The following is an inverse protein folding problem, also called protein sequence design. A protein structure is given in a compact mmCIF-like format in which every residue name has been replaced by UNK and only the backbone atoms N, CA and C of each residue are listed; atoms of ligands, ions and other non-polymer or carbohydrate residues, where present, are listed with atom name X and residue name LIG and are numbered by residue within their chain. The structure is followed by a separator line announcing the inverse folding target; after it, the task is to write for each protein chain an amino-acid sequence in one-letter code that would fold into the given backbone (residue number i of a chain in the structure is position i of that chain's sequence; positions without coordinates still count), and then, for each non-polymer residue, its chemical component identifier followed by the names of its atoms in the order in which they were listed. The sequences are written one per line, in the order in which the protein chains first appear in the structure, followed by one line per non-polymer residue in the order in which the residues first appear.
data_IF_852792551950
#
_entry.id   IF_852792551950
#
_cell.length_a   1.000
_cell.length_b   1.000
_cell.length_c   1.000
_cell.angle_alpha   90.00
_cell.angle_beta   90.00
_cell.angle_gamma   90.00
#
_symmetry.space_group_name_H-M   'P 1'
#
loop_
_entity.id
_entity.type
_entity.pdbx_description
1 polymer ?
#
# COMPACT_ATOMS: atom_id res chain seq x y z
N UNK A 1 0.74 5.43 -19.64
CA UNK A 1 0.43 4.40 -20.68
C UNK A 1 -1.31 4.57 -20.80
N UNK A 2 -2.30 4.07 -19.35
CA UNK A 2 -3.59 4.12 -19.46
C UNK A 2 -4.59 4.87 -20.35
N UNK A 3 -4.59 6.25 -20.08
CA UNK A 3 -4.99 6.93 -20.50
C UNK A 3 -4.60 7.29 -22.13
N UNK A 4 -3.61 6.27 -22.76
CA UNK A 4 -2.99 6.28 -23.96
C UNK A 4 -4.02 5.37 -24.76
N UNK A 5 -4.08 4.21 -23.93
CA UNK A 5 -4.33 3.17 -24.57
C UNK A 5 -6.30 3.06 -24.52
N UNK A 6 -6.69 3.47 -23.69
CA UNK A 6 -8.03 3.74 -22.77
C UNK A 6 -9.07 5.08 -23.93
N UNK A 7 -8.09 5.89 -24.36
CA UNK A 7 -8.39 7.36 -25.43
C UNK A 7 -9.15 6.79 -26.51
N UNK A 8 -9.02 5.67 -27.36
CA UNK A 8 -9.21 5.05 -28.41
C UNK A 8 -9.45 3.24 -28.59
N UNK A 9 -10.61 2.70 -29.03
CA UNK A 9 -11.16 1.61 -28.99
C UNK A 9 -9.79 0.75 -29.69
N UNK A 10 -9.36 1.33 -30.70
CA UNK A 10 -8.38 0.65 -31.84
C UNK A 10 -7.37 0.96 -31.03
N UNK A 11 -7.12 1.49 -30.22
CA UNK A 11 -5.71 1.64 -28.86
C UNK A 11 -5.76 0.65 -28.10
N UNK A 12 -7.48 0.57 -27.29
CA UNK A 12 -7.62 -0.89 -26.52
C UNK A 12 -7.26 -2.22 -27.39
N UNK A 13 -7.71 -2.40 -28.40
CA UNK A 13 -7.47 -3.44 -29.34
C UNK A 13 -6.20 -4.21 -29.62
N UNK A 14 -5.28 -2.89 -30.03
CA UNK A 14 -3.99 -2.94 -29.46
C UNK A 14 -2.96 -3.57 -28.20
N UNK A 15 -3.55 -2.53 -27.59
CA UNK A 15 -3.33 -3.16 -25.85
C UNK A 15 -3.50 -4.86 -25.55
N UNK A 16 -4.75 -5.16 -25.76
CA UNK A 16 -5.00 -6.47 -25.16
C UNK A 16 -4.73 -7.56 -26.46
N UNK A 17 -4.05 -7.24 -27.31
CA UNK A 17 -3.45 -8.37 -28.81
C UNK A 17 -1.86 -8.78 -27.52
N UNK A 18 -1.52 -7.88 -26.82
CA UNK A 18 -0.20 -7.61 -26.48
C UNK A 18 -0.22 -8.33 -24.89
N UNK A 19 -1.20 -7.97 -24.20
CA UNK A 19 -1.45 -8.27 -22.38
C UNK A 19 -1.75 -9.48 -22.74
N UNK A 20 -1.50 -10.49 -21.57
CA UNK A 20 -2.38 -11.68 -21.78
C UNK A 20 -2.76 -11.84 -19.88
N UNK A 21 -4.11 -11.66 -19.64
CA UNK A 21 -4.64 -11.86 -18.83
C UNK A 21 -4.47 -10.89 -17.22
N UNK A 22 -3.55 -9.72 -17.77
CA UNK A 22 -3.84 -8.74 -16.58
C UNK A 22 -4.41 -7.42 -17.60
N UNK A 23 -4.46 -6.04 -17.04
CA UNK A 23 -5.65 -5.13 -17.72
C UNK A 23 -4.80 -4.01 -16.72
N UNK A 24 -4.63 -3.04 -17.99
CA UNK A 24 -4.61 -1.33 -17.11
C UNK A 24 -5.35 -0.83 -16.88
N UNK A 25 -5.47 -0.08 -15.75
CA UNK A 25 -7.06 0.55 -15.20
C UNK A 25 -6.45 1.35 -14.42
N UNK A 26 -6.99 2.53 -14.87
CA UNK A 26 -7.17 3.72 -14.18
C UNK A 26 -8.08 3.81 -12.96
N UNK A 27 -8.15 3.24 -12.04
CA UNK A 27 -8.95 3.66 -10.59
C UNK A 27 -8.43 4.16 -9.73
N UNK A 28 -9.00 4.74 -8.43
CA UNK A 28 -8.11 4.79 -8.00
C UNK A 28 -8.26 4.44 -6.64
N UNK A 29 -8.45 3.06 -6.63
CA UNK A 29 -8.77 1.52 -5.82
C UNK A 29 -7.19 1.45 -5.95
N UNK A 30 -6.96 1.24 -4.53
CA UNK A 30 -5.51 0.06 -3.88
C UNK A 30 -5.62 -0.90 -4.65
N UNK A 31 -6.58 -1.64 -4.84
CA UNK A 31 -6.49 -2.84 -5.41
C UNK A 31 -6.43 -3.28 -7.26
N UNK A 32 -6.89 -2.07 -7.64
CA UNK A 32 -6.61 -1.85 -9.27
C UNK A 32 -5.78 -1.15 -9.69
N UNK A 33 -4.95 -0.54 -8.77
CA UNK A 33 -3.41 -0.02 -8.96
C UNK A 33 -2.34 -0.59 -9.30
N UNK A 34 -2.95 -1.82 -7.66
CA UNK A 34 -1.83 -3.19 -7.88
C UNK A 34 -1.63 -3.70 -8.91
N UNK A 35 -3.18 -4.23 -9.64
CA UNK A 35 -3.11 -5.12 -11.05
C UNK A 35 -2.32 -4.30 -11.84
N UNK A 36 -2.64 -3.41 -12.34
CA UNK A 36 -1.80 -2.22 -12.94
C UNK A 36 -0.41 -2.09 -13.20
N UNK A 37 0.21 -2.32 -11.79
CA UNK A 37 1.36 -1.80 -11.73
C UNK A 37 1.86 -3.57 -12.02
N UNK A 38 1.20 -4.37 -11.30
CA UNK A 38 1.89 -6.20 -11.54
C UNK A 38 1.46 -6.31 -13.39
N UNK A 39 0.46 -5.61 -14.17
CA UNK A 39 0.65 -5.90 -15.36
C UNK A 39 2.06 -4.98 -16.17
N UNK A 40 2.76 -3.96 -15.92
CA UNK A 40 3.71 -3.22 -16.71
C UNK A 40 4.89 -3.81 -15.90
N UNK A 41 4.54 -4.43 -14.62
CA UNK A 41 6.22 -5.49 -13.84
C UNK A 41 6.10 -6.65 -15.13
N UNK A 42 5.37 -7.58 -15.39
CA UNK A 42 5.28 -8.64 -15.03
C UNK A 42 5.10 -8.93 -17.00
N UNK A 43 4.52 -8.03 -17.77
CA UNK A 43 4.64 -7.59 -19.26
C UNK A 43 5.14 -6.55 -19.40
N UNK A 44 6.34 -6.28 -19.12
CA UNK A 44 6.57 -4.69 -19.71
C UNK A 44 7.63 -4.75 -21.54
N UNK A 45 7.68 -5.94 -21.76
CA UNK A 45 8.16 -6.12 -23.34
C UNK A 45 6.89 -5.73 -23.95
N UNK A 46 5.62 -6.43 -23.77
CA UNK A 46 4.37 -6.83 -24.05
C UNK A 46 4.00 -4.88 -24.57
N UNK A 47 4.30 -4.47 -23.03
CA UNK A 47 3.41 -3.34 -23.04
C UNK A 47 4.23 -2.11 -23.95
N UNK A 48 6.13 -2.36 -23.91
CA UNK A 48 6.64 -1.72 -24.56
C UNK A 48 6.53 -1.80 -26.41
N UNK A 49 5.92 -2.87 -27.00
CA UNK A 49 5.66 -3.26 -28.31
C UNK A 49 4.02 -2.75 -28.62
N UNK A 50 2.86 -3.20 -27.68
CA UNK A 50 2.07 -2.33 -27.67
C UNK A 50 2.12 -0.86 -27.89
N UNK A 51 2.81 -0.04 -27.30
CA UNK A 51 3.40 1.83 -27.29
C UNK A 51 4.21 2.14 -28.51
N UNK A 52 5.18 0.56 -28.87
CA UNK A 52 5.31 0.90 -30.42
C UNK A 52 4.88 0.59 -31.43
N UNK A 53 3.66 -0.17 -31.57
CA UNK A 53 2.42 -0.54 -32.75
C UNK A 53 1.38 0.96 -32.68
N UNK A 54 1.18 1.65 -31.08
CA UNK A 54 0.38 2.74 -31.38
C UNK A 54 1.09 3.97 -31.78
N UNK A 55 2.67 4.00 -31.48
CA UNK A 55 3.56 4.94 -32.33
C UNK A 55 3.83 5.30 -33.67
N UNK A 56 3.18 4.06 -34.22
CA UNK A 56 3.64 3.55 -35.97
C UNK A 56 2.22 3.74 -36.53
N UNK A 57 1.12 3.07 -35.81
CA UNK A 57 -0.64 3.32 -36.51
C UNK A 57 -0.83 4.60 -36.25
N UNK A 58 -0.98 5.28 -35.43
CA UNK A 58 -1.51 6.60 -35.07
C UNK A 58 -1.18 7.71 -35.96
N UNK A 59 -2.05 8.22 -36.70
CA UNK A 59 -1.74 9.34 -37.53
C UNK A 59 -1.79 10.91 -37.01
N UNK A 60 -2.07 10.77 -35.47
CA UNK A 60 -2.26 12.14 -34.77
C UNK A 60 -0.51 12.29 -33.97
N UNK A 61 0.13 13.44 -34.47
CA UNK A 61 1.55 13.60 -34.48
C UNK A 61 1.49 13.40 -32.47
N UNK A 62 0.83 14.01 -32.08
CA UNK A 62 0.62 14.55 -30.73
C UNK A 62 1.14 12.87 -29.98
N UNK A 63 0.27 12.02 -30.49
CA UNK A 63 0.26 10.38 -29.58
C UNK A 63 1.20 10.21 -29.91
N UNK A 64 1.57 9.65 -31.25
CA UNK A 64 2.87 9.56 -31.87
C UNK A 64 4.45 10.44 -30.76
N UNK A 65 4.28 10.82 -30.26
CA UNK A 65 5.38 11.68 -29.37
C UNK A 65 4.81 11.20 -28.27
N UNK A 66 4.00 11.37 -27.60
CA UNK A 66 3.58 10.91 -26.45
C UNK A 66 3.67 9.21 -26.34
N UNK A 67 3.96 7.97 -27.28
CA UNK A 67 3.17 7.23 -27.03
C UNK A 67 5.50 6.73 -26.97
N UNK A 68 6.22 7.46 -28.25
CA UNK A 68 7.43 7.33 -27.82
C UNK A 68 8.10 7.85 -26.89
N UNK A 69 7.64 8.88 -26.28
CA UNK A 69 8.02 9.25 -24.94
C UNK A 69 7.80 8.03 -23.32
N UNK A 70 6.94 7.62 -23.24
CA UNK A 70 6.60 6.57 -22.56
C UNK A 70 7.50 5.39 -23.17
N UNK A 71 7.88 5.04 -24.50
CA UNK A 71 8.48 3.65 -24.80
C UNK A 71 9.59 4.11 -23.78
N UNK A 72 10.34 5.08 -24.24
CA UNK A 72 11.72 5.73 -23.89
C UNK A 72 11.80 6.09 -22.45
N UNK A 73 10.90 6.00 -21.76
CA UNK A 73 10.70 6.19 -19.97
C UNK A 73 10.71 4.79 -19.94
N UNK A 74 9.49 3.68 -20.36
CA UNK A 74 9.94 2.53 -19.60
C UNK A 74 11.25 1.44 -19.56
N UNK A 75 11.78 1.78 -20.68
CA UNK A 75 13.00 1.38 -20.84
C UNK A 75 14.06 2.01 -20.30
N UNK A 76 14.26 2.83 -19.24
CA UNK A 76 14.94 3.62 -17.80
C UNK A 76 14.94 2.71 -16.93
N UNK A 77 15.71 2.33 -16.31
CA UNK A 77 16.72 1.70 -14.76
C UNK A 77 15.18 2.52 -13.88
N UNK A 78 15.09 4.02 -13.91
CA UNK A 78 14.39 4.88 -12.72
C UNK A 78 12.69 4.49 -12.90
N UNK A 79 12.26 3.80 -14.09
CA UNK A 79 10.95 3.26 -14.53
C UNK A 79 10.83 2.24 -13.53
N UNK A 80 12.18 1.27 -13.99
CA UNK A 80 12.10 -0.40 -13.08
C UNK A 80 11.56 -0.40 -11.94
N UNK A 81 12.76 0.69 -11.48
CA UNK A 81 12.99 0.68 -10.39
C UNK A 81 11.98 0.66 -9.81
N UNK A 82 11.21 1.85 -9.89
CA UNK A 82 9.90 2.65 -9.30
C UNK A 82 9.13 1.56 -9.59
N UNK A 83 9.07 0.97 -10.47
CA UNK A 83 7.52 -0.13 -10.91
C UNK A 83 7.58 -1.12 -9.72
N UNK A 84 8.95 -1.75 -9.09
CA UNK A 84 9.35 -2.87 -8.31
C UNK A 84 8.89 -2.24 -6.88
N UNK A 85 9.73 -1.10 -6.54
CA UNK A 85 8.94 -0.53 -5.36
C UNK A 85 7.27 -0.39 -5.12
N UNK A 86 6.61 0.05 -6.43
CA UNK A 86 5.47 0.23 -6.11
C UNK A 86 4.81 -1.10 -6.57
N UNK A 87 5.43 -1.84 -6.90
CA UNK A 87 4.68 -3.29 -6.84
C UNK A 87 4.92 -4.01 -5.74
N UNK A 88 5.97 -3.83 -4.84
CA UNK A 88 6.30 -4.39 -3.30
C UNK A 88 5.30 -3.81 -2.30
N UNK A 89 4.90 -2.44 -2.22
CA UNK A 89 3.84 -1.84 -1.67
C UNK A 89 2.42 -1.63 -1.61
N UNK A 90 1.99 -2.11 -3.21
CA UNK A 90 0.50 -2.18 -3.56
C UNK A 90 0.71 -3.40 -3.16
N UNK A 91 1.25 -4.49 -3.50
CA UNK A 91 1.16 -5.86 -3.64
C UNK A 91 0.92 -6.18 -1.74
N UNK A 92 1.24 -5.54 -0.66
CA UNK A 92 1.62 -5.86 0.84
C UNK A 92 -0.19 -5.03 0.99
N UNK A 93 -1.01 -3.55 0.93
CA UNK A 93 -1.19 -3.49 0.57
C UNK A 93 -2.50 -3.58 0.45
N UNK A 94 -2.66 -4.00 -0.93
CA UNK A 94 -4.26 -4.79 -1.45
C UNK A 94 -4.25 -6.29 -0.85
N UNK A 95 -3.26 -6.28 -0.48
CA UNK A 95 -3.42 -8.00 0.39
C UNK A 95 -4.60 -7.54 1.62
N UNK A 96 -3.59 -6.67 2.30
CA UNK A 96 -4.74 -6.51 3.59
C UNK A 96 -5.95 -5.94 3.44
N UNK A 97 -6.13 -4.80 2.29
CA UNK A 97 -7.14 -4.15 1.64
C UNK A 97 -8.52 -5.66 1.37
N UNK A 98 -7.85 -6.62 0.82
CA UNK A 98 -8.84 -7.83 0.59
C UNK A 98 -9.44 -8.37 1.36
N UNK A 99 -8.13 -8.39 2.54
CA UNK A 99 -8.85 -9.00 3.40
C UNK A 99 -9.70 -8.55 4.79
N UNK A 100 -9.47 -7.15 4.31
CA UNK A 100 -10.87 -6.39 5.55
C UNK A 100 -11.57 -6.19 4.62
N UNK A 101 -11.85 -6.14 3.46
CA UNK A 101 -13.34 -6.34 2.84
C UNK A 101 -13.98 -7.91 2.91
N UNK A 102 -13.80 -8.69 3.54
CA UNK A 102 -14.50 -9.97 4.34
C UNK A 102 -15.31 -9.77 5.24
N UNK A 103 -16.88 -10.60 4.13
CA UNK A 103 -18.12 -10.06 5.02
C UNK A 103 -17.97 -10.88 6.84
N UNK A 104 -17.06 -11.74 6.84
CA UNK A 104 -16.79 -12.09 8.47
C UNK A 104 -15.04 -11.51 8.92
N UNK A 105 -15.14 -10.81 9.30
CA UNK A 105 -14.07 -10.30 9.58
C UNK A 105 -14.24 -9.36 11.33
N UNK A 106 -13.08 -10.32 12.09
CA UNK A 106 -13.33 -10.22 13.22
C UNK A 106 -12.53 -8.65 13.74
N UNK A 107 -12.44 -7.67 14.40
CA UNK A 107 -11.79 -6.11 14.97
C UNK A 107 -10.26 -6.61 14.57
N UNK A 108 -10.04 -7.82 15.87
CA UNK A 108 -9.35 -8.61 16.17
C UNK A 108 -8.28 -9.12 15.08
N UNK A 109 -9.15 -9.57 13.67
CA UNK A 109 -8.09 -9.79 12.59
C UNK A 109 -7.84 -8.76 11.78
N UNK A 110 -8.73 -7.98 11.86
CA UNK A 110 -8.33 -6.70 11.03
C UNK A 110 -7.05 -5.75 11.50
N UNK A 111 -7.35 -5.48 13.07
CA UNK A 111 -5.67 -5.15 13.69
C UNK A 111 -4.95 -5.45 13.11
N UNK A 112 -4.71 -6.77 13.80
CA UNK A 112 -3.73 -7.96 12.96
C UNK A 112 -2.96 -7.87 11.97
N UNK A 113 -3.81 -7.92 10.89
CA UNK A 113 -3.43 -7.51 9.47
C UNK A 113 -2.72 -6.30 9.48
N UNK A 114 -3.54 -4.86 10.28
CA UNK A 114 -3.03 -3.80 10.07
C UNK A 114 -2.07 -3.31 10.87
N UNK A 115 -1.40 -4.01 12.05
CA UNK A 115 -0.41 -3.84 12.32
C UNK A 115 0.75 -4.72 12.10
N UNK A 116 0.58 -5.53 11.15
CA UNK A 116 1.66 -6.91 10.11
C UNK A 116 1.79 -5.56 9.00
N UNK A 117 0.57 -5.03 8.53
CA UNK A 117 0.81 -4.17 7.33
C UNK A 117 1.81 -2.89 7.54
N UNK A 118 1.84 -2.46 9.28
CA UNK A 118 2.61 -1.33 9.74
C UNK A 118 4.22 -1.68 9.84
N UNK A 119 4.25 -3.05 10.35
CA UNK A 119 5.40 -3.35 10.86
C UNK A 119 6.21 -3.57 8.82
N UNK A 120 5.20 -4.39 8.39
CA UNK A 120 5.88 -4.60 6.93
C UNK A 120 6.58 -3.08 6.21
N UNK A 121 5.60 -2.24 6.12
CA UNK A 121 6.32 -0.77 5.98
C UNK A 121 7.28 -0.18 6.00
N UNK A 122 7.33 -0.01 7.32
CA UNK A 122 8.56 0.31 8.23
C UNK A 122 9.96 -0.48 8.29
N UNK A 123 9.71 -1.71 8.07
CA UNK A 123 11.26 -2.65 7.44
C UNK A 123 11.23 -2.52 5.98
N UNK A 124 10.25 -2.44 5.40
CA UNK A 124 10.85 -2.17 3.74
C UNK A 124 10.78 -0.33 3.65
N UNK A 125 10.84 0.76 4.43
CA UNK A 125 11.48 1.54 4.58
C UNK A 125 13.18 1.48 4.62
N UNK A 126 13.13 0.55 5.64
CA UNK A 126 15.12 0.44 6.11
C UNK A 126 15.58 -0.25 5.13
N UNK A 127 15.18 -1.13 4.64
CA UNK A 127 15.84 -2.85 3.97
C UNK A 127 15.85 -2.80 2.53
N UNK A 128 14.22 -2.30 2.29
CA UNK A 128 13.63 -2.35 0.61
C UNK A 128 14.22 -2.31 -0.41
N UNK A 129 14.61 -0.64 -0.50
CA UNK A 129 15.51 -0.30 -1.17
C UNK A 129 16.71 -1.07 -2.34
N UNK A 130 17.35 -1.86 -1.30
CA UNK A 130 18.24 -3.15 -1.69
C UNK A 130 18.10 -4.11 -2.58
N UNK A 131 16.80 -4.78 -2.19
CA UNK A 131 16.06 -5.87 -2.46
C UNK A 131 15.48 -5.79 -4.18
N UNK A 132 14.55 -4.18 -3.96
CA UNK A 132 13.92 -3.71 -4.93
C UNK A 132 14.85 -3.22 -5.92
N UNK A 133 16.35 -2.91 -5.84
CA UNK A 133 17.50 -2.49 -6.49
C UNK A 133 17.82 -3.78 -7.59
N UNK A 134 18.39 -4.90 -6.57
CA UNK A 134 18.84 -5.84 -6.86
C UNK A 134 17.92 -6.81 -7.94
N UNK A 135 16.39 -6.71 -7.86
CA UNK A 135 15.68 -7.20 -9.27
C UNK A 135 15.39 -6.10 -9.72
N UNK A 136 15.17 -5.01 -9.77
CA UNK A 136 15.44 -4.41 -11.32
C UNK A 136 16.22 -4.41 -12.02
N UNK A 137 17.47 -4.42 -11.43
CA UNK A 137 18.80 -4.69 -12.15
C UNK A 137 18.86 -6.08 -13.00
N UNK A 138 18.06 -7.17 -12.26
CA UNK A 138 18.23 -8.75 -12.86
C UNK A 138 16.77 -8.14 -13.81
N UNK A 139 15.82 -7.57 -13.59
CA UNK A 139 14.77 -6.83 -15.16
C UNK A 139 15.68 -6.36 -15.84
N UNK A 140 16.57 -5.13 -15.83
CA UNK A 140 17.08 -4.76 -17.11
C UNK A 140 18.18 -5.52 -17.57
N UNK A 141 18.73 -6.03 -17.02
CA UNK A 141 19.87 -7.60 -17.73
C UNK A 141 18.83 -8.50 -18.97
N UNK A 142 17.98 -9.26 -18.28
CA UNK A 142 17.04 -9.43 -18.85
C UNK A 142 16.52 -9.22 -20.16
N UNK A 143 16.67 -7.56 -20.40
CA UNK A 143 15.85 -6.71 -21.77
C UNK A 143 17.20 -6.03 -22.18
N UNK A 144 18.37 -6.24 -21.28
CA UNK A 144 19.60 -5.43 -22.64
C UNK A 144 19.10 -3.93 -21.96
N UNK A 145 18.76 -3.69 -21.10
CA UNK A 145 18.60 -2.32 -21.04
C UNK A 145 19.72 -1.35 -19.95
N UNK A 146 20.01 -0.39 -20.50
CA UNK A 146 21.11 0.39 -19.75
C UNK A 146 21.11 1.16 -18.56
N UNK A 147 21.35 0.54 -17.61
CA UNK A 147 21.69 0.75 -16.21
C UNK A 147 21.83 2.47 -16.13
N UNK A 148 21.56 3.25 -16.41
CA UNK A 148 21.49 4.54 -16.03
C UNK A 148 20.77 5.63 -15.11
N UNK A 149 20.99 6.19 -14.09
CA UNK A 149 20.51 7.01 -13.42
C UNK A 149 20.33 8.41 -13.44
N UNK A 150 19.91 8.41 -14.48
CA UNK A 150 19.53 10.21 -14.81
C UNK A 150 19.68 11.15 -13.80
N UNK A 151 20.75 11.91 -13.42
CA UNK A 151 20.41 13.03 -12.37
C UNK A 151 19.61 14.11 -12.65
N UNK A 152 18.17 14.29 -11.87
CA UNK A 152 17.55 15.28 -12.40
C UNK A 152 17.96 16.23 -13.04
N UNK A 153 17.53 16.40 -14.40
CA UNK A 153 17.95 17.79 -14.61
C UNK A 153 17.32 19.20 -14.50
N UNK A 154 17.72 19.36 -13.27
CA UNK A 154 17.58 20.74 -12.64
C UNK A 154 17.52 21.82 -13.61
N UNK A 155 16.53 22.32 -14.48
CA UNK A 155 15.86 23.24 -15.01
C UNK A 155 17.39 24.48 -14.72
N UNK A 156 18.32 24.38 -16.05
CA UNK A 156 19.48 25.23 -15.74
C UNK A 156 19.17 26.08 -15.69
N UNK A 157 19.34 27.23 -14.66
CA UNK A 157 18.90 29.02 -15.03
C UNK A 157 20.02 29.10 -15.53
N UNK A 158 19.60 29.46 -16.52
CA UNK A 158 20.28 31.07 -17.47
C UNK A 158 21.14 31.39 -16.88
N UNK A 159 22.81 30.49 -17.21
CA UNK A 159 23.97 30.79 -16.64
C UNK A 159 25.06 31.61 -17.53
N UNK A 160 25.77 32.73 -17.16
CA UNK A 160 25.90 33.94 -17.67
C UNK A 160 27.44 33.88 -18.67
N UNK A 161 28.53 32.87 -18.02
CA UNK A 161 29.48 32.31 -18.80
C UNK A 161 29.67 30.56 -19.21
N UNK A 162 30.57 30.16 -20.01
CA UNK A 162 30.52 29.21 -20.39
C UNK A 162 31.20 28.14 -20.52
N UNK A 163 32.62 28.67 -19.49
CA UNK A 163 33.11 27.24 -18.83
C UNK A 163 32.93 26.87 -17.65
N UNK A 164 31.72 27.05 -16.87
CA UNK A 164 31.57 25.58 -16.15
C UNK A 164 30.70 24.69 -17.06
N UNK A 165 31.75 23.45 -17.23
CA UNK A 165 30.75 22.11 -17.62
C UNK A 165 32.14 21.30 -17.46
N UNK A 166 32.40 20.69 -16.44
CA UNK A 166 32.77 18.99 -17.13
C UNK A 166 32.56 18.37 -15.28
N UNK A 167 31.29 17.71 -15.20
CA UNK A 167 31.57 16.26 -14.73
C UNK A 167 30.12 15.76 -15.50
N UNK A 168 29.61 15.32 -16.56
CA UNK A 168 28.98 13.73 -17.01
C UNK A 168 29.73 13.11 -16.56
N UNK A 169 29.32 12.50 -15.59
CA UNK A 169 29.19 10.48 -15.18
C UNK A 169 27.97 9.86 -15.87
N UNK A 170 28.21 9.54 -16.93
CA UNK A 170 26.71 8.12 -18.13
C UNK A 170 27.15 6.83 -16.94
N UNK A 171 28.01 6.79 -15.93
CA UNK A 171 27.67 5.65 -14.81
C UNK A 171 26.99 5.99 -13.62
N UNK A 172 26.48 5.12 -12.99
CA UNK A 172 25.45 4.80 -12.02
C UNK A 172 27.07 5.08 -10.73
N UNK A 173 27.41 6.56 -10.66
CA UNK A 173 27.21 7.15 -9.00
C UNK A 173 26.65 6.60 -7.89
N UNK A 174 27.57 6.45 -7.08
CA UNK A 174 27.18 5.90 -5.53
C UNK A 174 26.20 7.71 -5.47
N UNK A 175 26.50 8.25 -5.43
CA UNK A 175 25.52 9.98 -5.78
C UNK A 175 24.27 9.82 -6.32
N UNK A 176 23.85 8.99 -7.68
CA UNK A 176 22.94 9.12 -8.32
C UNK A 176 21.88 8.21 -7.75
N UNK A 177 22.74 7.01 -6.83
CA UNK A 177 21.82 6.04 -6.55
C UNK A 177 20.93 6.44 -4.92
N UNK A 178 21.76 7.69 -4.15
CA UNK A 178 21.55 7.98 -3.23
C UNK A 178 20.80 8.87 -3.79
N UNK A 179 20.91 10.18 -4.78
CA UNK A 179 19.65 10.67 -5.30
C UNK A 179 18.36 10.14 -5.16
N UNK A 180 18.07 9.16 -6.34
CA UNK A 180 16.84 8.55 -6.45
C UNK A 180 16.46 7.65 -4.57
N UNK A 181 17.20 7.52 -3.90
CA UNK A 181 16.76 6.68 -2.73
C UNK A 181 16.10 8.25 -1.94
N UNK A 182 16.70 8.78 -1.90
CA UNK A 182 16.30 10.23 -1.10
C UNK A 182 14.74 11.12 -1.70
N UNK A 183 15.05 11.20 -3.09
CA UNK A 183 14.01 12.10 -3.50
C UNK A 183 12.82 11.60 -4.14
N UNK A 184 12.87 10.19 -3.99
CA UNK A 184 11.94 9.09 -4.48
C UNK A 184 11.54 8.15 -3.48
N UNK A 185 12.64 7.38 -2.80
CA UNK A 185 12.12 6.08 -2.22
C UNK A 185 11.51 6.28 -0.71
N UNK A 186 12.48 7.09 -0.24
CA UNK A 186 12.08 7.88 1.49
C UNK A 186 10.94 8.38 1.01
N UNK A 187 10.34 9.40 0.39
CA UNK A 187 9.20 10.06 0.53
C UNK A 187 7.66 9.15 0.46
N UNK A 188 7.91 8.13 -0.62
CA UNK A 188 7.06 7.57 -1.04
C UNK A 188 6.81 6.32 0.38
N UNK A 189 7.86 5.64 1.38
CA UNK A 189 7.87 5.35 2.05
C UNK A 189 7.20 5.95 3.32
N UNK A 190 7.39 7.05 3.38
CA UNK A 190 6.83 7.63 4.57
C UNK A 190 6.02 8.32 4.20
N UNK A 191 5.21 8.59 3.20
CA UNK A 191 3.92 8.73 2.95
C UNK A 191 3.27 7.81 3.12
N UNK A 192 3.54 6.52 2.73
CA UNK A 192 2.62 5.42 2.85
C UNK A 192 2.52 5.31 4.15
N UNK A 193 3.77 5.44 5.31
CA UNK A 193 3.91 5.04 6.75
C UNK A 193 2.53 5.96 7.13
N UNK A 194 2.74 7.16 7.17
CA UNK A 194 2.17 8.46 7.26
C UNK A 194 0.54 8.38 6.80
N UNK A 195 0.37 7.95 6.34
CA UNK A 195 -1.51 7.53 5.24
C UNK A 195 -2.07 6.57 6.13
N UNK A 196 -1.27 5.23 6.44
CA UNK A 196 -1.70 4.10 7.04
C UNK A 196 -2.08 4.39 8.07
N UNK A 197 -0.96 4.96 9.09
CA UNK A 197 -0.87 5.22 10.69
C UNK A 197 -2.17 5.97 10.76
N UNK A 198 -2.72 6.67 9.91
CA UNK A 198 -3.87 7.95 10.12
C UNK A 198 -5.01 7.42 9.85
N UNK A 199 -5.02 6.47 9.14
CA UNK A 199 -6.20 6.20 8.52
C UNK A 199 -6.60 4.94 9.37
N UNK A 200 -5.84 4.29 10.13
CA UNK A 200 -6.04 3.52 11.29
C UNK A 200 -5.95 4.12 12.48
N UNK A 201 -5.72 5.42 12.88
CA UNK A 201 -5.74 5.79 14.61
C UNK A 201 -7.06 5.28 15.02
N UNK A 202 -8.07 5.87 14.04
CA UNK A 202 -9.07 5.36 14.72
C UNK A 202 -9.35 4.06 15.42
N UNK A 203 -9.08 2.70 14.77
CA UNK A 203 -9.60 1.41 14.76
C UNK A 203 -7.93 1.46 16.13
N UNK A 204 -7.26 1.65 16.09
CA UNK A 204 -6.20 1.39 16.96
C UNK A 204 -6.72 2.17 18.69
N UNK A 205 -7.30 3.70 18.67
CA UNK A 205 -8.65 4.08 19.75
C UNK A 205 -9.00 3.25 19.91
N UNK A 206 -9.90 2.80 18.86
CA UNK A 206 -10.83 2.25 19.04
C UNK A 206 -11.01 0.28 19.89
N UNK A 207 -9.61 0.06 19.58
CA UNK A 207 -9.25 -0.99 20.17
C UNK A 207 -8.65 -0.52 21.46
N UNK A 208 -8.27 0.31 21.96
CA UNK A 208 -7.95 0.39 23.28
C UNK A 208 -8.81 0.60 23.87
N UNK A 209 -9.96 0.98 24.61
CA UNK A 209 -11.39 1.04 24.91
C UNK A 209 -12.10 -0.35 24.56
N UNK A 210 -12.28 -0.71 23.77
CA UNK A 210 -13.30 -1.84 23.17
C UNK A 210 -12.86 -3.24 22.91
N UNK A 211 -11.53 -3.22 22.84
CA UNK A 211 -10.89 -4.44 22.21
C UNK A 211 -11.10 -6.11 23.24
N UNK A 212 -11.04 -5.35 24.17
CA UNK A 212 -10.82 -6.51 25.42
C UNK A 212 -12.24 -7.37 25.39
N UNK A 213 -13.19 -6.96 24.71
CA UNK A 213 -14.17 -7.49 24.59
C UNK A 213 -14.67 -8.43 23.23
N UNK A 214 -13.74 -8.12 22.44
CA UNK A 214 -13.86 -8.81 21.00
C UNK A 214 -12.96 -10.18 21.44
N UNK A 215 -12.21 -10.23 22.76
CA UNK A 215 -12.04 -11.40 23.36
C UNK A 215 -12.15 -12.14 24.35
N UNK A 216 -13.60 -12.31 24.43
CA UNK A 216 -14.68 -11.95 25.71
C UNK A 216 -13.68 -13.43 26.62
N UNK A 217 -13.62 -14.89 25.54
CA UNK A 217 -12.79 -16.12 26.40
C UNK A 217 -11.68 -15.86 27.23
N UNK A 218 -10.83 -15.08 26.41
CA UNK A 218 -9.65 -14.40 26.99
C UNK A 218 -9.80 -13.62 28.59
N UNK A 219 -10.63 -12.87 28.31
CA UNK A 219 -11.50 -12.21 29.99
C UNK A 219 -11.02 -12.54 31.27
N UNK A 220 -11.23 -14.29 30.92
CA UNK A 220 -11.17 -15.07 32.02
C UNK A 220 -9.98 -15.31 32.67
N UNK A 221 -8.75 -14.87 31.88
CA UNK A 221 -7.40 -14.84 32.10
C UNK A 221 -6.92 -13.87 32.36
N UNK A 222 -7.49 -12.53 32.35
CA UNK A 222 -7.23 -11.25 32.46
C UNK A 222 -7.04 -11.01 34.05
N UNK A 223 -6.39 -10.18 34.70
CA UNK A 223 -6.19 -9.63 35.92
C UNK A 223 -7.49 -8.84 36.54
N UNK A 224 -7.72 -8.99 37.31
CA UNK A 224 -9.46 -8.21 37.99
C UNK A 224 -9.66 -6.76 37.62
N UNK A 225 -8.30 -6.34 38.08
CA UNK A 225 -7.90 -4.99 38.44
C UNK A 225 -7.75 -4.27 37.10
N UNK A 226 -7.21 -5.19 36.20
CA UNK A 226 -7.23 -4.26 34.61
C UNK A 226 -8.45 -4.40 34.01
N UNK A 227 -9.47 -5.85 34.37
CA UNK A 227 -10.62 -5.75 34.14
C UNK A 227 -11.59 -4.86 34.37
N UNK A 228 -11.82 -4.45 35.52
CA UNK A 228 -11.97 -3.07 36.19
C UNK A 228 -11.72 -2.25 35.54
N UNK A 229 -10.50 -1.66 35.41
CA UNK A 229 -9.62 -0.69 34.87
C UNK A 229 -10.77 -0.33 33.62
N UNK A 230 -10.18 -0.91 32.54
CA UNK A 230 -11.28 -1.10 31.45
C UNK A 230 -12.68 -0.88 31.31
N UNK A 231 -13.26 -1.22 32.30
CA UNK A 231 -14.77 -1.17 32.15
C UNK A 231 -15.21 0.11 33.16
N UNK A 232 -14.29 0.74 33.64
CA UNK A 232 -14.31 2.42 34.20
C UNK A 232 -14.03 3.20 32.98
N UNK A 233 -12.68 2.46 32.57
CA UNK A 233 -12.04 3.34 31.28
C UNK A 233 -13.43 3.79 30.60
N UNK A 234 -14.22 2.70 29.53
CA UNK A 234 -15.69 2.37 28.68
C UNK A 234 -16.41 3.66 29.52
N UNK A 235 -17.01 3.26 30.63
CA UNK A 235 -17.85 4.41 31.22
C UNK A 235 -17.38 5.66 31.02
N UNK A 236 -16.25 6.24 31.41
CA UNK A 236 -15.48 7.70 31.65
C UNK A 236 -15.84 8.44 30.08
N UNK A 237 -15.50 7.19 28.88
CA UNK A 237 -15.44 7.27 27.64
C UNK A 237 -16.97 7.55 27.00
N UNK A 238 -18.01 7.26 27.50
CA UNK A 238 -19.37 7.26 26.90
C UNK A 238 -20.20 8.16 28.38
N UNK A 239 -19.18 8.94 29.07
CA UNK A 239 -20.45 9.72 30.11
C UNK A 239 -20.58 11.04 29.23
N UNK A 240 -21.86 11.70 29.11
CA UNK A 240 -22.32 12.86 28.73
C UNK A 240 -22.77 13.35 29.86
N UNK A 241 -22.26 14.82 29.91
CA UNK A 241 -22.25 15.40 31.23
C UNK A 241 -22.23 14.73 32.63
N UNK A 242 -24.23 14.72 33.14
CA UNK A 242 -23.94 13.79 34.83
C UNK A 242 -24.64 12.40 34.21
N UNK A 243 -24.75 11.93 33.16
CA UNK A 243 -25.42 10.77 32.84
C UNK A 243 -24.87 9.64 32.03
N UNK A 244 -24.75 8.43 32.30
CA UNK A 244 -23.51 7.46 32.12
C UNK A 244 -24.80 6.54 31.17
N UNK A 245 -24.22 5.80 30.06
CA UNK A 245 -25.19 5.16 29.15
C UNK A 245 -24.65 3.64 30.11
N UNK A 246 -23.28 3.41 30.62
CA UNK A 246 -22.83 2.24 30.80
C UNK A 246 -22.28 2.40 32.11
N UNK A 247 -22.36 1.73 33.24
CA UNK A 247 -21.90 1.68 34.78
C UNK A 247 -21.12 0.44 34.73
N UNK A 248 -19.96 1.15 34.76
CA UNK A 248 -18.58 0.25 34.65
C UNK A 248 -18.38 -0.30 35.52
N UNK A 249 -18.94 -0.78 36.69
CA UNK A 249 -18.71 -1.66 38.17
C UNK A 249 -19.72 -2.63 37.57
N UNK A 250 -21.40 -2.38 37.90
CA UNK A 250 -22.12 -3.59 36.78
C UNK A 250 -21.61 -4.29 35.69
N UNK A 251 -21.13 -3.48 34.83
CA UNK A 251 -20.58 -4.27 33.28
C UNK A 251 -19.32 -5.20 33.76
N UNK A 252 -18.52 -4.86 34.86
CA UNK A 252 -17.54 -5.57 35.55
C UNK A 252 -17.82 -7.02 36.07
N UNK A 253 -19.05 -6.58 36.73
CA UNK A 253 -19.46 -8.14 37.82
C UNK A 253 -20.12 -8.77 36.42
N UNK A 254 -21.07 -8.14 35.90
CA UNK A 254 -21.65 -8.92 34.56
C UNK A 254 -20.95 -10.29 33.74
N UNK A 255 -19.25 -8.92 33.11
CA UNK A 255 -18.67 -10.24 32.81
C UNK A 255 -17.85 -10.67 33.11
N UNK A 256 -17.71 -10.74 34.72
CA UNK A 256 -16.93 -11.79 35.31
C UNK A 256 -17.89 -12.97 35.23
N UNK A 257 -19.38 -12.74 35.47
CA UNK A 257 -20.11 -13.94 35.55
C UNK A 257 -20.18 -14.78 33.94
N UNK A 258 -20.38 -13.62 33.50
CA UNK A 258 -20.33 -14.22 31.99
C UNK A 258 -18.73 -15.15 31.19
N UNK A 259 -18.14 -14.93 32.30
CA UNK A 259 -17.04 -15.77 31.78
C UNK A 259 -16.85 -17.06 32.45
N UNK A 260 -17.74 -17.22 33.87
CA UNK A 260 -17.89 -18.32 34.16
C UNK A 260 -18.65 -19.85 33.00
N UNK A 261 -19.67 -18.68 32.83
CA UNK A 261 -20.35 -19.43 31.83
C UNK A 261 -20.03 -19.95 30.34
N UNK A 262 -19.25 -19.17 30.03
CA UNK A 262 -18.88 -19.21 28.74
C UNK A 262 -17.53 -20.12 28.18
N UNK A 263 -17.53 -20.80 27.44
CA UNK A 263 -16.61 -21.85 26.91
C UNK A 263 -15.41 -20.97 26.40
N UNK A 264 -13.77 -21.11 26.84
CA UNK A 264 -13.13 -20.74 26.70
C UNK A 264 -12.51 -20.54 24.89
N UNK A 265 -12.00 -18.98 24.66
CA UNK A 265 -12.07 -19.27 22.96
C UNK A 265 -13.25 -18.85 22.33
N UNK A 266 -14.30 -18.99 22.91
CA UNK A 266 -15.91 -18.83 22.09
C UNK A 266 -15.95 -17.27 21.37
N UNK A 267 -16.15 -17.27 20.53
CA UNK A 267 -16.35 -15.87 19.49
C UNK A 267 -17.23 -15.11 20.45
N UNK A 268 -16.98 -13.61 20.22
CA UNK A 268 -18.06 -12.32 21.00
C UNK A 268 -19.38 -12.55 19.80
N UNK A 269 -19.50 -13.16 18.80
CA UNK A 269 -20.87 -13.05 18.19
C UNK A 269 -21.64 -14.45 18.42
N UNK A 270 -20.69 -15.58 18.94
CA UNK A 270 -21.64 -16.87 19.53
C UNK A 270 -21.65 -16.29 21.11
N UNK A 271 -21.36 -16.04 21.51
CA UNK A 271 -21.56 -15.29 22.94
C UNK A 271 -22.63 -14.20 23.13
N UNK A 272 -23.06 -13.39 21.85
CA UNK A 272 -24.17 -12.87 21.57
C UNK A 272 -25.18 -13.72 21.40
N UNK A 273 -25.20 -14.62 20.70
CA UNK A 273 -26.19 -15.90 20.13
C UNK A 273 -26.73 -15.99 21.43
N UNK A 274 -25.94 -17.06 22.26
CA UNK A 274 -26.37 -17.23 23.38
C UNK A 274 -26.96 -16.72 24.19
N UNK A 275 -26.47 -15.43 24.68
CA UNK A 275 -27.47 -14.41 25.29
C UNK A 275 -29.24 -14.11 24.94
N UNK A 276 -28.99 -13.93 23.31
CA UNK A 276 -30.07 -13.80 22.49
C UNK A 276 -30.87 -14.69 22.87
N UNK A 277 -30.80 -16.16 22.95
CA UNK A 277 -31.16 -17.23 22.83
C UNK A 277 -31.58 -17.42 24.51
N UNK A 278 -31.42 -16.93 24.93
CA UNK A 278 -32.17 -16.94 26.54
C UNK A 278 -33.53 -15.81 26.57
#
# INVERSE_FOLDING_TARGET
MYTIFSASTERWEILNKYLYGLTLKLDGSVGVSYESVKAVKEQLQETSEALLEVSNTTKIPAIQIEAKSLLEYEMTFEFILSTVIWFDVLKAISKVSKTLQREHISIDFALKNYVGLKVFLTGYRENGYTNAKKEAIKICQQLEIILVLKKNKYKKKKKMFGYESLSMSTYVSDSNVNSFKNEYFFPISDKGIVSINERFQQLDKFNDYFGFLYNIGSISKMNKDDLMKNCMDIQNLLEVGDTNDINGREMFDELVILCEIIEKDTSPLKVLENIFSY
#
